data_IF_177886665547
#
_entry.id   IF_177886665547
#
_cell.length_a   1.000
_cell.length_b   1.000
_cell.length_c   1.000
_cell.angle_alpha   90.00
_cell.angle_beta   90.00
_cell.angle_gamma   90.00
#
_symmetry.space_group_name_H-M   'P 1'
#
loop_
_entity.id
_entity.type
_entity.pdbx_description
1 polymer ?
#
# COMPACT_ATOMS: atom_id res chain seq x y z
N UNK A 1 16.96 10.85 -3.27
CA UNK A 1 16.61 9.98 -1.80
C UNK A 1 14.84 10.39 -2.09
N UNK A 2 14.13 11.91 -1.84
CA UNK A 2 12.83 11.69 -2.19
C UNK A 2 12.20 11.64 -3.48
N UNK A 3 12.80 12.49 -4.05
CA UNK A 3 12.51 12.11 -5.31
C UNK A 3 12.26 10.91 -5.94
N UNK A 4 13.29 9.75 -5.94
CA UNK A 4 13.40 8.56 -6.42
C UNK A 4 12.47 7.68 -5.85
N UNK A 5 12.54 8.15 -4.03
CA UNK A 5 11.34 7.32 -3.26
C UNK A 5 9.98 7.50 -4.41
N UNK A 6 9.37 8.88 -4.49
CA UNK A 6 8.45 9.17 -5.36
C UNK A 6 8.29 8.36 -6.57
N UNK A 7 8.88 8.30 -7.40
CA UNK A 7 9.57 7.64 -8.15
C UNK A 7 9.06 6.77 -8.65
N UNK A 8 9.90 5.68 -7.86
CA UNK A 8 9.88 4.56 -7.44
C UNK A 8 8.62 3.84 -6.99
N UNK A 9 8.01 4.56 -6.12
CA UNK A 9 6.35 4.57 -5.91
C UNK A 9 5.40 4.80 -6.78
N UNK A 10 5.46 5.45 -7.70
CA UNK A 10 4.26 5.79 -8.92
C UNK A 10 4.46 5.04 -9.87
N UNK A 11 6.13 4.10 -10.23
CA UNK A 11 6.51 3.39 -11.14
C UNK A 11 5.65 2.19 -10.61
N UNK A 12 5.57 1.28 -9.34
CA UNK A 12 5.39 0.64 -8.76
C UNK A 12 3.98 0.39 -8.89
N UNK A 13 3.34 1.59 -8.56
CA UNK A 13 1.59 1.71 -8.40
C UNK A 13 1.41 1.61 -9.92
N UNK A 14 1.34 2.12 -10.96
CA UNK A 14 1.18 2.30 -12.67
C UNK A 14 1.21 0.61 -12.89
N UNK A 15 2.38 0.02 -12.21
CA UNK A 15 2.51 -1.49 -12.50
C UNK A 15 1.49 -2.06 -12.04
N UNK A 16 1.45 -1.95 -10.80
CA UNK A 16 0.64 -3.18 -10.13
C UNK A 16 -0.53 -2.68 -10.43
N UNK A 17 -1.40 -1.74 -10.36
CA UNK A 17 -2.89 -1.21 -11.14
C UNK A 17 -3.17 -1.91 -12.28
N UNK A 18 -2.26 -1.95 -13.12
CA UNK A 18 -2.26 -2.00 -14.86
C UNK A 18 -2.06 -3.75 -14.91
N UNK A 19 -1.58 -4.54 -13.94
CA UNK A 19 -1.55 -5.88 -13.98
C UNK A 19 -2.72 -6.51 -13.00
N UNK A 20 -3.63 -5.46 -12.02
CA UNK A 20 -4.66 -5.71 -11.71
C UNK A 20 -5.80 -5.56 -12.34
N UNK A 21 -5.87 -4.58 -13.36
CA UNK A 21 -6.61 -4.16 -13.98
C UNK A 21 -6.84 -5.56 -15.37
N UNK A 22 -5.79 -5.62 -15.89
CA UNK A 22 -5.69 -6.61 -16.81
C UNK A 22 -6.19 -8.14 -16.45
N UNK A 23 -6.04 -8.26 -15.20
CA UNK A 23 -6.96 -9.65 -14.35
C UNK A 23 -8.05 -9.03 -14.48
N UNK A 24 -8.72 -8.28 -14.36
CA UNK A 24 -9.96 -7.96 -13.76
C UNK A 24 -10.08 -7.61 -12.62
N UNK A 25 -9.46 -7.78 -12.02
CA UNK A 25 -9.65 -7.06 -10.45
C UNK A 25 -10.48 -6.13 -9.98
N UNK A 26 -11.50 -6.23 -9.42
CA UNK A 26 -12.17 -5.12 -9.48
C UNK A 26 -12.48 -4.87 -7.49
N UNK A 27 -12.27 -5.88 -6.75
CA UNK A 27 -12.21 -5.80 -5.57
C UNK A 27 -11.48 -4.77 -5.03
N UNK A 28 -11.67 -4.05 -4.46
CA UNK A 28 -10.87 -2.82 -3.63
C UNK A 28 -9.84 -3.01 -2.72
N UNK A 29 -10.46 -3.89 -1.76
CA UNK A 29 -9.63 -4.30 -0.46
C UNK A 29 -7.92 -4.83 -1.44
N UNK A 30 -7.99 -5.33 -2.45
CA UNK A 30 -6.82 -6.24 -3.30
C UNK A 30 -5.99 -4.49 -3.45
N UNK A 31 -6.63 -3.93 -3.99
CA UNK A 31 -5.74 -2.56 -4.57
C UNK A 31 -5.68 -2.13 -3.24
N UNK A 32 -6.15 -1.71 -2.69
CA UNK A 32 -5.65 -1.00 -1.06
C UNK A 32 -4.00 -1.92 0.24
N UNK A 33 -4.74 -3.20 -0.57
CA UNK A 33 -3.76 -4.31 0.16
C UNK A 33 -2.04 -3.97 -0.51
N UNK A 34 -2.32 -4.21 -1.82
CA UNK A 34 -1.33 -3.45 -2.81
C UNK A 34 -0.31 -2.86 -2.74
N UNK A 35 -1.05 -1.10 -2.54
CA UNK A 35 -0.78 -0.02 -1.88
C UNK A 35 -0.11 0.29 -0.92
N UNK A 36 -0.59 -0.63 0.09
CA UNK A 36 -0.03 -0.51 1.33
C UNK A 36 1.28 -1.58 1.48
N UNK A 37 1.35 -2.99 0.66
CA UNK A 37 2.77 -3.54 0.02
C UNK A 37 3.93 -2.33 -0.24
N UNK A 38 3.41 -2.15 -1.39
CA UNK A 38 4.36 -1.06 -2.22
C UNK A 38 4.74 0.17 -1.35
N UNK A 39 3.95 0.29 -0.56
CA UNK A 39 4.08 1.84 0.17
C UNK A 39 5.22 1.79 1.13
N UNK A 40 5.04 0.69 2.21
CA UNK A 40 5.95 -0.19 3.31
C UNK A 40 7.12 -0.48 2.73
N UNK A 41 7.33 -1.04 1.87
CA UNK A 41 8.68 -1.84 1.43
C UNK A 41 9.34 -0.78 0.63
N UNK A 42 8.88 0.14 0.21
CA UNK A 42 9.31 1.35 -0.52
C UNK A 42 10.27 2.47 0.39
N UNK A 43 9.05 2.74 1.82
CA UNK A 43 9.88 3.16 2.65
C UNK A 43 11.10 2.63 3.58
N UNK A 44 10.92 1.40 3.84
CA UNK A 44 12.14 0.77 4.21
C UNK A 44 13.22 0.99 3.41
N UNK A 45 13.43 0.55 2.27
CA UNK A 45 14.28 0.93 1.34
C UNK A 45 14.91 2.16 1.50
N UNK A 46 14.37 2.97 1.32
CA UNK A 46 14.58 4.52 1.36
C UNK A 46 14.85 4.78 2.52
N UNK A 47 15.01 4.77 3.92
CA UNK A 47 15.44 4.91 5.49
C UNK A 47 16.87 5.29 5.28
N UNK A 48 17.11 6.35 6.18
CA UNK A 48 16.60 6.89 7.21
C UNK A 48 15.34 8.15 6.48
N UNK A 49 14.76 8.68 6.45
CA UNK A 49 13.88 9.75 6.50
C UNK A 49 13.77 10.54 7.39
N UNK A 50 13.69 12.06 6.54
CA UNK A 50 13.65 13.17 7.61
C UNK A 50 12.76 13.65 8.76
N UNK A 51 12.59 14.12 10.04
CA UNK A 51 11.84 13.72 10.80
C UNK A 51 10.31 14.28 10.45
N UNK A 52 10.16 15.23 9.72
CA UNK A 52 8.69 15.94 9.14
C UNK A 52 7.94 14.59 8.42
N UNK A 53 8.88 13.94 7.40
CA UNK A 53 8.52 12.23 6.54
C UNK A 53 8.04 11.69 7.06
N UNK A 54 8.59 11.36 8.43
CA UNK A 54 8.53 10.37 9.37
C UNK A 54 7.33 10.24 9.95
N UNK A 55 6.77 11.27 10.31
CA UNK A 55 5.41 11.37 11.34
C UNK A 55 4.52 11.06 9.69
N UNK A 56 4.19 12.07 8.71
CA UNK A 56 3.69 11.51 7.64
C UNK A 56 3.84 9.65 7.48
N UNK A 57 4.53 9.50 7.13
CA UNK A 57 4.92 7.97 6.85
C UNK A 57 4.19 7.41 7.98
N UNK A 58 4.28 7.41 9.15
CA UNK A 58 3.64 6.69 10.41
C UNK A 58 1.78 6.59 10.20
N UNK A 59 1.82 7.70 9.89
CA UNK A 59 0.09 8.16 9.59
C UNK A 59 -0.52 7.46 8.69
N UNK A 60 0.07 7.46 6.93
CA UNK A 60 -0.36 6.86 5.19
C UNK A 60 0.07 4.92 6.41
N UNK A 61 1.16 4.13 7.03
CA UNK A 61 1.19 3.53 7.11
C UNK A 61 0.08 2.67 8.38
N UNK A 62 -0.06 3.69 9.38
CA UNK A 62 -1.41 2.94 10.27
C UNK A 62 -2.54 3.33 9.27
N UNK A 63 -3.32 3.98 8.70
CA UNK A 63 -4.19 4.28 7.50
C UNK A 63 -4.19 3.07 6.52
N UNK A 64 -3.37 2.15 5.74
CA UNK A 64 -2.94 1.44 5.60
C UNK A 64 -3.31 0.10 6.25
N UNK A 65 -2.63 0.04 7.30
CA UNK A 65 -2.72 -1.20 8.59
C UNK A 65 -4.34 -1.40 8.91
N UNK A 66 -5.20 -0.09 9.10
CA UNK A 66 -6.17 -0.05 9.59
C UNK A 66 -6.99 -0.75 8.08
N UNK A 67 -6.70 0.07 6.95
CA UNK A 67 -7.42 -0.43 5.45
C UNK A 67 -6.98 -2.43 5.73
N UNK A 68 -6.11 -2.69 5.64
CA UNK A 68 -5.76 -4.32 5.85
C UNK A 68 -6.44 -5.00 6.75
N UNK A 69 -6.27 -4.57 8.25
CA UNK A 69 -7.57 -5.33 8.81
C UNK A 69 -8.97 -5.28 8.98
N UNK A 70 -9.21 -4.24 8.12
CA UNK A 70 -10.93 -3.82 8.00
C UNK A 70 -10.94 -5.40 6.38
N UNK A 71 -10.03 -5.16 5.17
CA UNK A 71 -10.68 -6.21 4.34
C UNK A 71 -10.50 -7.77 4.32
N UNK A 72 -9.31 -7.64 5.81
CA UNK A 72 -9.11 -8.97 6.27
C UNK A 72 -10.35 -9.66 6.80
N UNK A 73 -10.66 -9.01 8.08
CA UNK A 73 -11.67 -8.80 8.80
C UNK A 73 -12.76 -9.70 7.77
N UNK A 74 -13.50 -8.88 6.54
CA UNK A 74 -14.73 -8.95 6.12
C UNK A 74 -14.32 -10.30 5.35
N UNK A 75 -13.17 -10.28 4.91
CA UNK A 75 -13.07 -11.79 4.06
C UNK A 75 -12.78 -13.04 4.74
N UNK A 76 -12.92 -13.13 6.01
CA UNK A 76 -12.39 -14.45 7.13
C UNK A 76 -14.00 -14.51 7.21
N UNK A 77 -14.85 -13.12 7.57
CA UNK A 77 -15.95 -13.84 7.97
C UNK A 77 -17.20 -14.19 6.94
N UNK A 78 -16.66 -13.54 5.53
CA UNK A 78 -17.50 -13.80 4.32
C UNK A 78 -16.88 -15.57 3.95
N UNK A 79 -15.80 -16.36 4.70
CA UNK A 79 -15.17 -17.66 4.39
C UNK A 79 -15.81 -18.45 5.53
N UNK A 80 -16.24 -18.04 6.54
CA UNK A 80 -16.48 -18.64 8.05
C UNK A 80 -17.96 -18.87 8.03
N UNK A 81 -19.01 -17.67 6.94
CA UNK A 81 -20.45 -17.75 7.10
C UNK A 81 -20.36 -18.55 5.64
#
# INVERSE_FOLDING_TARGET
>A
MLKELLVTQAVLYGIAYAFLAYLGVTNLGVYVTVTALIYITTVLVYSPLPRRLRIINNIITAALIIAFIYFTTIKIISILA
#
